data_IF_738811717722
#
_entry.id   IF_738811717722
#
_cell.length_a   1.000
_cell.length_b   1.000
_cell.length_c   1.000
_cell.angle_alpha   90.00
_cell.angle_beta   90.00
_cell.angle_gamma   90.00
#
_symmetry.space_group_name_H-M   'P 1'
#
loop_
_entity.id
_entity.type
_entity.pdbx_description
1 polymer ?
#
# COMPACT_ATOMS: atom_id res chain seq x y z
N UNK A 1 7.02 -6.63 11.35
CA UNK A 1 6.08 -7.06 10.10
C UNK A 1 6.85 -6.26 8.94
N UNK A 2 7.61 -6.05 8.24
CA UNK A 2 7.88 -5.82 6.89
C UNK A 2 7.12 -5.30 5.74
N UNK A 3 5.94 -6.58 5.40
CA UNK A 3 5.29 -6.44 4.16
C UNK A 3 3.79 -7.04 4.89
N UNK A 4 3.01 -6.84 4.29
CA UNK A 4 1.43 -7.56 4.80
C UNK A 4 0.99 -7.19 3.30
N UNK A 5 0.88 -8.69 2.83
CA UNK A 5 0.07 -9.34 1.61
C UNK A 5 -1.02 -10.03 1.69
N UNK A 6 -0.80 -10.57 2.95
CA UNK A 6 -2.06 -11.57 3.08
C UNK A 6 -2.25 -11.89 4.93
N UNK A 7 -3.44 -11.95 4.91
CA UNK A 7 -3.76 -12.08 6.75
C UNK A 7 -2.93 -13.00 7.31
N UNK A 8 -2.47 -13.83 6.21
CA UNK A 8 -1.27 -14.93 7.24
C UNK A 8 -0.15 -14.55 7.59
N UNK A 9 0.11 -12.99 7.12
CA UNK A 9 1.97 -12.04 7.64
C UNK A 9 1.28 -11.72 8.89
N UNK A 10 0.27 -11.73 9.48
CA UNK A 10 -0.35 -10.46 11.02
C UNK A 10 0.30 -11.82 11.94
N UNK A 11 0.55 -13.00 11.62
CA UNK A 11 1.33 -13.82 12.67
C UNK A 11 0.12 -14.45 13.48
N UNK A 12 -0.06 -14.37 14.90
CA UNK A 12 -1.10 -14.38 15.68
C UNK A 12 -2.47 -13.82 15.01
N UNK A 13 -3.27 -14.42 14.81
CA UNK A 13 -4.42 -13.68 14.03
C UNK A 13 -5.60 -13.16 15.17
N UNK A 14 -5.59 -14.12 16.09
CA UNK A 14 -6.21 -13.72 17.61
C UNK A 14 -5.64 -12.96 18.13
N UNK A 15 -4.80 -12.67 18.65
CA UNK A 15 -4.05 -11.36 18.96
C UNK A 15 -4.18 -10.15 17.94
N UNK A 16 -4.00 -10.01 16.92
CA UNK A 16 -4.71 -9.58 15.70
C UNK A 16 -5.61 -8.80 16.26
N UNK A 17 -6.98 -9.80 16.06
CA UNK A 17 -8.34 -9.98 16.48
C UNK A 17 -8.97 -9.08 17.06
N UNK A 18 -8.15 -9.18 18.44
CA UNK A 18 -8.36 -9.01 19.78
C UNK A 18 -7.63 -7.28 19.66
N UNK A 19 -6.64 -6.93 19.21
CA UNK A 19 -6.53 -5.92 19.10
C UNK A 19 -6.95 -4.80 18.16
N UNK A 20 -7.75 -5.45 17.10
CA UNK A 20 -8.44 -4.82 16.52
C UNK A 20 -10.21 -4.25 16.87
N UNK A 21 -10.46 -5.38 18.07
CA UNK A 21 -11.87 -5.12 18.86
C UNK A 21 -11.48 -3.96 19.78
N UNK A 22 -10.52 -3.89 20.47
CA UNK A 22 -9.67 -2.85 21.41
C UNK A 22 -10.07 -1.41 20.52
N UNK A 23 -9.48 -1.00 19.09
CA UNK A 23 -9.07 -0.04 18.21
C UNK A 23 -10.35 0.07 17.77
N UNK A 24 -11.39 -0.73 17.87
CA UNK A 24 -12.82 -0.23 17.48
C UNK A 24 -13.70 -0.02 18.50
N UNK A 25 -13.19 -0.37 19.55
CA UNK A 25 -13.93 0.73 20.51
C UNK A 25 -13.08 1.51 21.09
N UNK A 26 -12.26 1.97 21.14
CA UNK A 26 -11.33 3.43 21.24
C UNK A 26 -10.92 3.38 20.25
N UNK A 27 -11.04 4.30 18.83
CA UNK A 27 -10.30 4.61 17.74
C UNK A 27 -8.72 5.27 18.28
N UNK A 28 -8.74 6.35 19.03
CA UNK A 28 -7.69 6.93 19.54
C UNK A 28 -6.33 6.62 20.70
N UNK A 29 -6.80 4.68 20.93
CA UNK A 29 -5.93 4.36 21.57
C UNK A 29 -4.52 4.40 21.30
N UNK A 30 -4.01 4.77 20.29
CA UNK A 30 -2.68 4.63 19.86
C UNK A 30 -2.49 6.12 18.90
N UNK A 31 -3.14 7.01 19.47
CA UNK A 31 -3.15 8.09 18.94
C UNK A 31 -1.51 9.08 18.64
N UNK A 32 -0.85 8.35 19.48
CA UNK A 32 0.45 8.95 19.19
C UNK A 32 1.34 7.75 18.51
N UNK A 33 1.24 6.43 18.40
CA UNK A 33 1.82 5.72 17.52
C UNK A 33 2.68 6.28 16.53
N UNK A 34 1.92 7.09 15.81
CA UNK A 34 2.20 7.19 14.26
C UNK A 34 2.83 8.42 14.53
N UNK A 35 3.31 9.48 15.58
CA UNK A 35 4.07 10.42 15.92
C UNK A 35 5.01 11.01 14.71
N UNK A 36 5.14 11.74 14.32
CA UNK A 36 6.22 12.68 13.23
C UNK A 36 6.45 11.07 12.33
N UNK A 37 5.55 10.27 11.84
CA UNK A 37 5.53 9.12 11.01
C UNK A 37 4.68 9.77 9.81
N UNK A 38 4.86 8.99 8.28
CA UNK A 38 4.00 9.39 7.42
C UNK A 38 4.12 8.35 6.64
N UNK A 39 2.86 8.05 6.45
CA UNK A 39 2.09 6.78 5.73
C UNK A 39 1.86 7.35 3.49
N UNK A 40 2.77 6.86 2.85
CA UNK A 40 2.72 6.72 1.86
C UNK A 40 1.56 5.88 1.18
N UNK A 41 0.39 6.70 0.38
CA UNK A 41 -0.39 5.71 0.09
C UNK A 41 -0.02 5.85 -1.65
N UNK A 42 -0.27 4.93 -2.42
CA UNK A 42 -0.17 4.93 -3.89
C UNK A 42 -0.98 4.11 -4.25
N UNK A 43 -1.72 4.54 -5.22
CA UNK A 43 -2.86 4.42 -6.19
C UNK A 43 -2.64 4.36 -7.69
N UNK A 44 -2.45 3.17 -8.02
CA UNK A 44 -2.27 2.46 -9.25
C UNK A 44 -4.01 2.83 -10.33
N UNK A 45 -4.99 2.53 -9.29
CA UNK A 45 -6.08 2.50 -9.75
C UNK A 45 -6.88 3.18 -8.30
N UNK A 46 -8.07 4.04 -9.03
CA UNK A 46 -8.99 4.99 -8.20
C UNK A 46 -9.77 4.47 -7.14
N UNK A 47 -9.78 4.79 -5.38
CA UNK A 47 -10.87 4.33 -4.82
C UNK A 47 -11.32 5.67 -3.84
N UNK A 48 -12.41 5.44 -3.67
CA UNK A 48 -12.92 6.67 -2.91
C UNK A 48 -12.47 5.99 -1.49
N UNK A 49 -13.25 4.48 -1.01
CA UNK A 49 -13.52 3.83 0.22
C UNK A 49 -11.68 3.59 1.15
N UNK A 50 -11.35 3.08 0.23
CA UNK A 50 -9.85 2.52 0.48
C UNK A 50 -8.94 3.94 1.11
N UNK A 51 -8.97 5.77 0.08
CA UNK A 51 -8.43 6.55 0.36
C UNK A 51 -8.93 7.22 1.65
N UNK A 52 -10.20 7.26 1.57
CA UNK A 52 -10.70 8.08 2.82
C UNK A 52 -10.47 7.19 4.36
N UNK A 53 -10.92 5.72 4.05
CA UNK A 53 -10.51 5.28 5.00
C UNK A 53 -9.35 4.70 5.83
N UNK A 54 -8.09 4.57 4.90
CA UNK A 54 -6.58 3.97 5.36
C UNK A 54 -6.21 5.92 6.00
N UNK A 55 -6.52 6.98 5.13
CA UNK A 55 -6.02 8.22 5.65
C UNK A 55 -7.04 8.20 7.00
N UNK A 56 -7.94 8.38 7.16
CA UNK A 56 -8.87 8.57 8.30
C UNK A 56 -8.07 7.57 9.89
N UNK A 57 -7.31 5.69 9.12
CA UNK A 57 -6.90 5.53 10.41
C UNK A 57 -5.28 5.78 10.66
N UNK A 58 -5.19 6.33 9.73
CA UNK A 58 -3.25 6.69 9.79
C UNK A 58 -3.19 7.90 10.64
N UNK A 59 -4.58 9.18 10.67
CA UNK A 59 -4.86 10.32 11.49
C UNK A 59 -5.32 9.76 12.61
N UNK A 60 -5.94 8.84 12.81
CA UNK A 60 -5.89 8.08 14.15
C UNK A 60 -4.86 7.80 15.02
N UNK A 61 -3.80 7.36 14.38
CA UNK A 61 -2.64 6.62 14.78
C UNK A 61 -1.48 7.57 14.90
N UNK A 62 -2.00 9.16 14.59
CA UNK A 62 -1.51 10.66 14.70
C UNK A 62 -0.56 10.32 13.89
N UNK A 63 -0.21 9.48 12.33
CA UNK A 63 0.30 9.75 11.48
C UNK A 63 0.26 11.16 10.43
N UNK A 64 0.61 11.36 9.74
CA UNK A 64 0.77 12.44 8.48
C UNK A 64 0.35 11.36 7.14
N UNK A 65 -0.09 11.64 6.22
CA UNK A 65 -0.06 11.25 4.93
C UNK A 65 0.12 12.10 4.00
N UNK A 66 0.42 11.30 3.09
CA UNK A 66 0.93 11.48 1.59
C UNK A 66 -0.01 10.53 0.30
N UNK A 67 -0.67 10.79 -0.73
CA UNK A 67 -1.41 10.58 -1.13
C UNK A 67 -0.93 10.70 -2.96
N UNK A 68 -0.26 9.41 -3.56
CA UNK A 68 0.01 9.43 -4.99
C UNK A 68 -0.77 8.80 -5.57
N UNK A 69 -1.57 9.27 -6.68
CA UNK A 69 -1.98 8.84 -7.62
C UNK A 69 -1.30 8.36 -9.02
N UNK A 70 -0.90 7.33 -9.27
CA UNK A 70 -0.03 7.06 -10.41
C UNK A 70 -0.96 6.84 -11.59
N UNK A 71 -0.29 8.06 -12.69
CA UNK A 71 -1.29 7.83 -13.89
C UNK A 71 -2.19 9.07 -14.04
N UNK A 72 -2.29 9.82 -12.73
CA UNK A 72 -3.23 11.19 -12.60
C UNK A 72 -2.21 12.29 -12.86
N UNK A 73 -2.21 12.61 -14.35
CA UNK A 73 -1.72 13.75 -14.61
C UNK A 73 -0.42 13.58 -15.70
N UNK A 74 1.00 14.40 -15.13
CA UNK A 74 1.49 14.23 -16.68
C UNK A 74 2.65 14.02 -16.21
N UNK A 75 3.22 13.10 -14.96
CA UNK A 75 3.76 11.77 -14.37
C UNK A 75 3.31 11.12 -14.08
N UNK A 76 3.61 9.84 -15.74
CA UNK A 76 3.52 8.79 -15.82
C UNK A 76 4.55 7.54 -15.65
N UNK A 77 4.25 6.52 -15.10
CA UNK A 77 5.41 5.54 -14.26
C UNK A 77 5.16 4.26 -15.33
N UNK A 78 6.35 3.84 -15.88
CA UNK A 78 7.01 2.68 -16.38
C UNK A 78 6.75 1.29 -15.45
N UNK A 79 5.74 0.62 -15.27
CA UNK A 79 6.28 -0.45 -14.53
C UNK A 79 6.53 -1.49 -14.65
N UNK A 80 6.73 -2.18 -16.29
CA UNK A 80 7.25 -3.46 -16.53
C UNK A 80 8.77 -3.28 -16.82
N UNK A 81 9.29 -4.57 -16.33
CA UNK A 81 10.89 -4.33 -16.20
C UNK A 81 11.55 -4.35 -17.76
N UNK A 82 12.30 -3.73 -18.05
CA UNK A 82 13.40 -3.62 -19.29
C UNK A 82 12.92 -3.11 -20.50
N UNK A 83 12.01 -2.07 -20.17
CA UNK A 83 11.51 -1.20 -21.00
C UNK A 83 12.32 -0.42 -21.34
N UNK A 84 12.68 -0.04 -22.95
CA UNK A 84 13.06 1.01 -23.32
C UNK A 84 12.31 2.58 -22.68
N UNK A 85 13.11 3.45 -22.59
CA UNK A 85 12.17 4.42 -22.13
C UNK A 85 12.10 5.46 -23.07
N UNK A 86 11.55 5.07 -24.17
CA UNK A 86 11.13 6.15 -25.55
C UNK A 86 9.78 6.52 -25.73
N UNK A 87 9.49 6.09 -24.86
CA UNK A 87 7.59 6.70 -24.91
C UNK A 87 7.20 7.69 -24.54
N UNK A 88 5.98 7.40 -23.81
CA UNK A 88 5.02 8.49 -22.92
C UNK A 88 5.55 8.46 -21.54
N UNK A 89 6.28 7.58 -20.80
CA UNK A 89 6.51 7.77 -19.69
C UNK A 89 7.42 8.66 -19.07
N UNK A 90 7.50 8.96 -18.13
CA UNK A 90 8.57 9.68 -17.78
C UNK A 90 9.35 9.29 -16.75
N UNK A 91 9.29 8.29 -16.00
CA UNK A 91 10.21 7.66 -15.03
C UNK A 91 9.64 5.94 -14.96
N UNK A 92 11.17 5.47 -15.16
CA UNK A 92 10.84 3.85 -14.74
C UNK A 92 10.27 3.58 -12.83
N UNK A 93 9.61 2.91 -12.72
CA UNK A 93 8.83 2.63 -11.46
C UNK A 93 9.93 2.28 -10.47
N UNK A 94 10.94 1.32 -10.63
CA UNK A 94 12.27 1.10 -10.10
C UNK A 94 13.43 1.96 -9.87
N UNK A 95 12.82 3.37 -10.01
CA UNK A 95 13.39 4.55 -10.09
C UNK A 95 13.02 5.10 -9.33
N UNK A 96 11.25 5.20 -9.50
CA UNK A 96 10.71 5.93 -8.90
C UNK A 96 10.46 5.63 -6.91
N UNK A 97 10.65 4.35 -7.10
CA UNK A 97 10.23 3.32 -5.62
C UNK A 97 11.39 3.70 -4.65
N UNK A 98 12.74 3.85 -4.49
CA UNK A 98 13.45 4.32 -3.70
C UNK A 98 13.40 6.11 -3.43
N UNK A 99 12.91 7.02 -4.09
CA UNK A 99 12.39 8.18 -4.08
C UNK A 99 11.25 7.88 -2.92
N UNK A 100 10.29 7.43 -3.77
CA UNK A 100 8.79 7.47 -2.62
C UNK A 100 9.59 7.23 -0.95
N UNK A 101 10.12 6.35 -1.29
CA UNK A 101 10.82 5.73 0.26
C UNK A 101 11.00 6.22 0.87
N UNK A 102 12.06 7.58 0.25
CA UNK A 102 12.90 8.69 1.28
C UNK A 102 12.01 9.29 2.03
N UNK A 103 10.48 9.44 1.61
CA UNK A 103 9.58 10.72 2.24
C UNK A 103 8.69 10.52 2.95
N UNK A 104 8.71 8.75 3.45
CA UNK A 104 7.70 8.12 3.89
C UNK A 104 8.46 6.88 4.80
N UNK A 105 7.51 6.14 6.07
CA UNK A 105 7.90 5.34 7.13
C UNK A 105 7.18 4.39 6.69
N UNK A 106 6.08 4.15 6.02
CA UNK A 106 5.40 3.31 5.67
C UNK A 106 4.66 3.24 4.06
N UNK A 107 4.05 2.26 3.62
CA UNK A 107 4.00 2.51 2.51
C UNK A 107 2.59 1.67 2.04
N UNK A 108 1.72 2.14 1.53
CA UNK A 108 0.18 1.25 1.57
C UNK A 108 0.13 1.70 0.09
N UNK A 109 -0.37 0.43 -0.87
CA UNK A 109 -0.69 0.04 -2.77
C UNK A 109 -1.38 -0.35 -2.93
N UNK A 110 -2.38 0.08 -3.74
CA UNK A 110 -3.50 -0.23 -4.55
C UNK A 110 -3.07 -0.58 -5.92
N UNK A 111 -2.86 -1.88 -6.65
CA UNK A 111 -2.88 -1.62 -7.51
C UNK A 111 -3.59 -3.18 -8.07
N UNK A 112 -4.32 -2.80 -9.37
CA UNK A 112 -5.11 -4.15 -9.97
C UNK A 112 -4.97 -4.87 -10.70
N UNK A 113 -5.21 -5.86 -10.95
CA UNK A 113 -4.80 -7.15 -12.00
C UNK A 113 -4.74 -6.17 -13.42
N UNK A 114 -3.88 -6.66 -14.24
CA UNK A 114 -4.07 -5.53 -15.63
C UNK A 114 -5.00 -6.09 -16.45
N UNK A 115 -4.54 -7.78 -16.25
CA UNK A 115 -6.31 -8.48 -17.01
C UNK A 115 -5.95 -8.56 -18.64
N UNK A 116 -4.42 -8.80 -19.09
CA UNK A 116 -3.79 -9.13 -20.37
C UNK A 116 -2.37 -9.83 -19.88
N UNK A 117 -1.72 -10.04 -18.66
CA UNK A 117 -1.42 -11.58 -17.94
C UNK A 117 -1.35 -11.76 -17.19
N UNK A 118 -1.91 -13.36 -16.91
CA UNK A 118 -2.02 -13.83 -15.80
C UNK A 118 -1.26 -13.89 -14.88
N UNK A 119 0.12 -14.28 -15.21
CA UNK A 119 1.61 -14.85 -14.47
C UNK A 119 1.87 -13.66 -14.28
N UNK A 120 1.63 -12.52 -14.96
CA UNK A 120 2.02 -11.21 -14.00
C UNK A 120 1.23 -10.65 -13.35
N UNK A 121 0.24 -10.79 -13.24
CA UNK A 121 -1.11 -10.37 -12.43
C UNK A 121 -1.11 -11.68 -11.20
N UNK A 122 -0.72 -12.64 -11.04
CA UNK A 122 -0.93 -13.60 -9.93
C UNK A 122 0.39 -13.64 -9.14
N UNK A 123 1.87 -12.99 -10.08
CA UNK A 123 3.03 -12.66 -9.70
C UNK A 123 3.08 -11.45 -8.48
N UNK A 124 2.09 -10.69 -8.34
CA UNK A 124 2.36 -9.33 -7.99
C UNK A 124 3.26 -8.53 -7.90
N UNK A 125 3.16 -8.34 -9.34
CA UNK A 125 4.99 -7.56 -9.44
C UNK A 125 4.90 -6.60 -9.09
N UNK A 126 3.78 -5.80 -9.45
CA UNK A 126 3.94 -4.05 -9.00
C UNK A 126 4.52 -4.21 -7.16
N UNK A 127 3.65 -4.66 -6.07
CA UNK A 127 3.59 -5.05 -4.92
C UNK A 127 5.27 -5.50 -4.59
N UNK A 128 5.25 -6.73 -4.99
CA UNK A 128 7.08 -6.85 -5.19
C UNK A 128 8.21 -6.41 -4.95
N UNK A 129 7.51 -5.35 -6.18
CA UNK A 129 8.85 -4.28 -6.67
C UNK A 129 9.09 -3.12 -5.58
N UNK A 130 7.78 -2.79 -5.13
CA UNK A 130 7.57 -2.16 -3.54
C UNK A 130 8.52 -2.60 -2.68
N UNK A 131 7.97 -3.55 -2.05
CA UNK A 131 8.21 -4.57 -1.09
C UNK A 131 10.16 -4.46 -1.23
N UNK A 132 10.70 -5.45 -2.41
CA UNK A 132 12.13 -4.99 -2.80
C UNK A 132 13.04 -3.83 -2.61
N UNK A 133 12.56 -2.83 -3.09
CA UNK A 133 13.51 -1.75 -3.49
C UNK A 133 12.87 -0.43 -2.70
N UNK A 134 11.65 -0.08 -1.82
CA UNK A 134 11.36 0.77 -1.38
C UNK A 134 12.67 1.08 0.51
N UNK A 135 12.83 0.09 0.76
CA UNK A 135 13.63 0.15 2.09
C UNK A 135 12.68 0.13 3.31
N UNK A 136 11.20 0.22 2.96
CA UNK A 136 10.51 0.69 4.00
C UNK A 136 9.25 -0.69 4.52
N UNK A 137 8.53 -0.33 4.81
CA UNK A 137 7.82 -1.52 5.42
C UNK A 137 6.30 -1.01 4.27
N UNK A 138 5.96 -2.08 3.63
CA UNK A 138 4.65 -2.36 2.59
C UNK A 138 3.60 -2.92 3.08
N UNK A 139 2.37 -2.47 2.74
CA UNK A 139 1.09 -3.25 2.62
C UNK A 139 -0.06 -3.06 1.90
N UNK A 140 -0.79 -4.14 1.35
CA UNK A 140 -1.20 -4.11 0.33
C UNK A 140 -2.69 -3.42 0.54
N UNK A 141 -3.36 -2.21 -0.11
CA UNK A 141 -4.55 -1.90 0.43
C UNK A 141 -5.44 -2.75 -0.29
N UNK A 142 -5.51 -3.19 -1.78
CA UNK A 142 -5.90 -4.32 -2.60
C UNK A 142 -4.63 -4.05 -3.71
N UNK A 143 -4.44 -5.36 -4.23
CA UNK A 143 -3.71 -5.82 -5.06
C UNK A 143 -4.37 -6.78 -6.26
N UNK A 144 -3.45 -7.10 -7.26
CA UNK A 144 -4.02 -7.83 -8.41
C UNK A 144 -4.72 -9.27 -8.13
N UNK A 145 -4.67 -9.95 -6.82
CA UNK A 145 -5.24 -11.04 -6.16
C UNK A 145 -5.57 -11.14 -5.18
N UNK A 146 -5.25 -10.19 -4.18
CA UNK A 146 -5.68 -10.53 -2.61
C UNK A 146 -5.95 -8.67 -2.56
N UNK A 147 -7.18 -8.85 -1.22
CA UNK A 147 -7.33 -7.82 -0.38
C UNK A 147 -7.46 -7.60 0.75
N UNK A 148 -6.03 -7.82 1.78
CA UNK A 148 -6.06 -8.28 2.72
C UNK A 148 -7.03 -7.25 4.06
N UNK A 149 -6.83 -6.06 3.94
CA UNK A 149 -7.43 -5.27 4.55
C UNK A 149 -9.08 -5.96 4.89
N UNK A 150 -9.47 -6.03 3.98
CA UNK A 150 -11.35 -6.31 3.44
C UNK A 150 -11.28 -7.89 3.94
N UNK A 151 -10.25 -9.14 3.73
CA UNK A 151 -10.36 -9.91 4.33
C UNK A 151 -10.06 -10.30 5.80
N UNK A 152 -9.38 -9.82 6.13
CA UNK A 152 -9.39 -9.56 7.87
C UNK A 152 -10.68 -8.68 8.59
N UNK A 153 -10.93 -7.91 7.57
CA UNK A 153 -12.35 -6.67 8.26
C UNK A 153 -13.47 -8.08 8.64
N UNK A 154 -13.80 -9.08 6.96
CA UNK A 154 -14.63 -9.76 7.04
C UNK A 154 -14.39 -11.01 8.21
N UNK A 155 -13.58 -10.77 9.25
CA UNK A 155 -13.58 -11.83 10.48
C UNK A 155 -14.28 -11.25 11.65
N UNK A 156 -14.57 -9.59 11.32
CA UNK A 156 -15.64 -9.53 12.45
C UNK A 156 -16.83 -9.37 12.17
#
# INVERSE_FOLDING_TARGET
MKSFLNVKDLGDLKEALSEAVEIKADRYKYDTLGKNKTLLMVFFNNSLRTRLSTQKAAMNLGMNTIVLDVNAGAWKLETERGVIMDGDKSEHLLEAIPVMGSFCDVIGIRSFAGLTDRDYDYAETVYHQFEQYSGKPVFAMETATVHPLQAFADLF
#
